data_IF_685626119497
#
_entry.id   IF_685626119497
#
_cell.length_a   1.000
_cell.length_b   1.000
_cell.length_c   1.000
_cell.angle_alpha   90.00
_cell.angle_beta   90.00
_cell.angle_gamma   90.00
#
_symmetry.space_group_name_H-M   'P 1'
#
loop_
_entity.id
_entity.type
_entity.pdbx_description
1 polymer ?
#
# COMPACT_ATOMS: atom_id res chain seq x y z
N UNK A 1 -5.56 17.49 -1.32
CA UNK A 1 -5.28 16.06 -1.00
C UNK A 1 -6.01 14.96 -0.91
N UNK A 2 -5.95 13.40 -0.60
CA UNK A 2 -7.30 12.51 -0.85
C UNK A 2 -6.76 11.73 0.05
N UNK A 3 -7.34 10.86 0.76
CA UNK A 3 -7.21 9.79 1.71
C UNK A 3 -7.08 8.48 0.17
N UNK A 4 -5.91 7.35 0.66
CA UNK A 4 -5.52 5.77 0.34
C UNK A 4 -5.81 5.16 0.69
N UNK A 5 -6.05 3.78 0.73
CA UNK A 5 -6.42 2.65 1.77
C UNK A 5 -5.44 1.43 0.87
N UNK A 6 -4.13 1.39 1.38
CA UNK A 6 -3.28 0.40 0.37
C UNK A 6 -3.01 -1.00 1.00
N UNK A 7 -3.30 -1.80 0.37
CA UNK A 7 -3.33 -3.57 0.67
C UNK A 7 -1.71 -4.23 -0.02
N UNK A 8 -0.81 -3.82 0.87
CA UNK A 8 0.24 -4.71 0.29
C UNK A 8 0.54 -6.09 1.02
N UNK A 9 0.98 -7.51 -0.30
CA UNK A 9 0.76 -8.26 -0.16
C UNK A 9 2.46 -9.12 0.24
N UNK A 10 2.68 -9.78 1.13
CA UNK A 10 3.99 -10.49 1.40
C UNK A 10 4.65 -11.01 0.51
N UNK A 11 5.98 -10.92 0.27
CA UNK A 11 6.93 -11.52 -0.74
C UNK A 11 6.73 -13.04 -0.84
N UNK A 12 5.93 -13.75 0.79
CA UNK A 12 6.77 -14.98 0.73
C UNK A 12 5.53 -15.87 0.70
N UNK A 13 5.13 -16.73 -0.33
CA UNK A 13 3.91 -16.96 -0.90
C UNK A 13 3.36 -18.27 0.63
N UNK A 14 4.06 -18.38 1.21
CA UNK A 14 3.63 -19.13 2.59
C UNK A 14 2.99 -18.66 3.70
N UNK A 15 3.46 -17.06 3.91
CA UNK A 15 2.95 -16.25 4.68
C UNK A 15 2.09 -15.21 4.15
N UNK A 16 0.90 -15.78 4.15
CA UNK A 16 -0.53 -14.86 3.95
C UNK A 16 -0.85 -13.81 4.38
N UNK A 17 0.34 -12.90 5.01
CA UNK A 17 0.11 -12.26 5.81
C UNK A 17 0.10 -10.70 4.38
N UNK A 18 -0.77 -10.01 4.68
CA UNK A 18 -0.88 -8.76 4.07
C UNK A 18 -1.03 -7.68 4.88
N UNK A 19 -0.74 -6.91 4.77
CA UNK A 19 -0.24 -5.27 5.22
C UNK A 19 -1.37 -3.97 4.81
N UNK A 20 -2.06 -3.40 5.85
CA UNK A 20 -2.92 -2.46 5.13
C UNK A 20 -2.95 -1.00 5.62
N UNK A 21 -2.76 -0.20 5.15
CA UNK A 21 -2.32 1.21 5.45
C UNK A 21 -2.85 2.01 5.11
N UNK A 22 -3.24 3.39 5.52
CA UNK A 22 -4.28 4.39 5.26
C UNK A 22 -3.17 5.67 5.43
N UNK A 23 -2.81 6.23 3.97
CA UNK A 23 -1.79 7.75 4.09
C UNK A 23 -2.89 8.61 3.00
N UNK A 24 -2.78 9.70 3.37
CA UNK A 24 -3.31 10.83 2.46
C UNK A 24 -1.88 11.44 1.78
N UNK A 25 -2.29 11.49 0.47
CA UNK A 25 -1.84 11.96 -0.81
C UNK A 25 -2.06 12.82 -2.14
N UNK A 26 -1.72 13.23 -2.49
CA UNK A 26 -2.09 14.40 -3.65
C UNK A 26 -2.44 13.22 -4.85
N UNK A 27 -2.25 12.18 -5.40
CA UNK A 27 -2.11 11.17 -6.53
C UNK A 27 -2.05 9.96 -5.64
N UNK A 28 -3.01 8.80 -6.24
CA UNK A 28 -2.33 7.64 -5.93
C UNK A 28 -1.47 7.45 -6.06
N UNK A 29 -0.60 7.89 -7.32
CA UNK A 29 0.94 7.08 -7.36
C UNK A 29 1.51 7.24 -6.02
N UNK A 30 1.74 8.98 -5.66
CA UNK A 30 2.42 9.42 -4.27
C UNK A 30 1.64 8.38 -3.51
N UNK A 31 0.66 8.16 -3.08
CA UNK A 31 0.05 7.01 -1.79
C UNK A 31 1.10 5.75 -2.26
N UNK A 32 1.72 5.20 -3.19
CA UNK A 32 1.79 3.93 -3.53
C UNK A 32 3.45 4.04 -2.68
N UNK A 33 3.55 5.19 -3.35
CA UNK A 33 5.36 5.54 -3.15
C UNK A 33 5.80 5.91 -1.46
N UNK A 34 5.35 6.60 -0.96
CA UNK A 34 5.03 6.15 0.48
C UNK A 34 4.76 4.94 1.03
N UNK A 35 3.72 4.11 0.63
CA UNK A 35 3.89 2.74 1.94
C UNK A 35 5.35 2.23 0.92
N UNK A 36 5.64 2.30 -0.26
CA UNK A 36 6.77 1.75 -0.69
C UNK A 36 8.05 1.60 0.19
N UNK A 37 8.10 3.11 0.51
CA UNK A 37 9.29 3.96 1.39
C UNK A 37 9.02 3.41 2.65
N UNK A 38 8.16 3.21 3.16
CA UNK A 38 8.04 2.46 4.45
C UNK A 38 8.07 1.08 4.93
N UNK A 39 7.51 0.31 3.39
CA UNK A 39 7.32 -1.03 3.87
C UNK A 39 7.82 -1.54 3.04
N UNK A 40 8.44 -1.33 1.88
CA UNK A 40 8.72 -2.00 0.65
C UNK A 40 10.13 -2.97 0.96
N UNK A 41 10.66 -2.77 2.01
CA UNK A 41 11.88 -3.94 2.51
C UNK A 41 11.20 -5.56 2.94
N UNK A 42 9.99 -5.31 3.32
CA UNK A 42 9.28 -6.27 3.60
C UNK A 42 8.35 -7.55 2.78
N UNK A 43 7.77 -5.97 2.24
CA UNK A 43 6.75 -6.78 1.12
C UNK A 43 6.49 -6.16 -0.50
N UNK A 44 6.46 -7.17 -1.40
CA UNK A 44 6.62 -6.44 -2.49
C UNK A 44 5.58 -5.62 -2.67
N UNK A 45 5.81 -4.49 -3.50
CA UNK A 45 4.96 -3.43 -4.03
C UNK A 45 4.00 -3.55 -4.95
N UNK A 46 4.40 -4.50 -6.34
CA UNK A 46 3.77 -4.94 -6.93
C UNK A 46 2.50 -5.81 -6.80
N UNK A 47 2.61 -6.43 -5.69
CA UNK A 47 1.03 -7.24 -5.00
C UNK A 47 0.41 -6.50 -4.19
N UNK A 48 0.04 -5.16 -4.30
CA UNK A 48 -0.94 -3.95 -3.92
C UNK A 48 -2.02 -3.73 -4.77
N UNK A 49 -3.05 -3.23 -3.55
CA UNK A 49 -4.67 -3.03 -3.97
C UNK A 49 -4.35 -1.58 -3.46
N UNK A 50 -5.08 -0.34 -4.46
CA UNK A 50 -4.84 0.82 -3.86
C UNK A 50 -6.64 1.00 -4.37
N UNK A 51 -6.99 1.86 -3.51
CA UNK A 51 -8.50 2.39 -3.12
C UNK A 51 -8.62 3.75 -2.45
N UNK A 52 -9.19 4.74 -3.15
CA UNK A 52 -8.95 5.64 -2.67
C UNK A 52 -10.43 5.70 -1.92
N UNK A 53 -10.43 6.28 -0.53
CA UNK A 53 -11.28 6.27 0.43
C UNK A 53 -12.23 7.51 0.54
N UNK A 54 -13.42 7.56 -0.08
CA UNK A 54 -14.55 9.03 -0.45
C UNK A 54 -15.34 8.52 1.12
N UNK A 55 -15.28 9.83 1.46
CA UNK A 55 -16.14 10.14 2.80
C UNK A 55 -16.97 10.65 2.72
#
# INVERSE_FOLDING_TARGET
MRDYRIIMLSTDPESAVHFVIDTRAATEREAVDVANQQYGPHFEVDRFAVTEIVN
#
